data_IF_798593206403
#
_entry.id   IF_798593206403
#
_cell.length_a   1.000
_cell.length_b   1.000
_cell.length_c   1.000
_cell.angle_alpha   90.00
_cell.angle_beta   90.00
_cell.angle_gamma   90.00
#
_symmetry.space_group_name_H-M   'P 1'
#
loop_
_entity.id
_entity.type
_entity.pdbx_description
1 polymer ?
#
# COMPACT_ATOMS: atom_id res chain seq x y z
N UNK A 1 26.70 -25.18 -19.81
CA UNK A 1 27.78 -25.12 -18.84
C UNK A 1 28.37 -23.73 -18.72
N UNK A 2 28.04 -22.91 -17.18
CA UNK A 2 28.26 -21.82 -17.17
C UNK A 2 27.68 -21.11 -15.42
N UNK A 3 28.23 -21.50 -14.49
CA UNK A 3 27.90 -20.57 -13.36
C UNK A 3 28.28 -20.08 -13.09
N UNK A 4 27.41 -18.95 -12.64
CA UNK A 4 27.54 -17.50 -11.91
C UNK A 4 27.71 -18.10 -10.26
N UNK A 5 28.81 -17.71 -10.11
CA UNK A 5 29.37 -17.95 -8.30
C UNK A 5 29.00 -16.75 -7.49
N UNK A 6 28.07 -15.79 -6.99
CA UNK A 6 28.22 -14.65 -6.48
C UNK A 6 27.42 -14.29 -5.49
N UNK A 7 26.14 -14.93 -5.10
CA UNK A 7 25.19 -14.68 -4.53
C UNK A 7 25.42 -15.78 -3.26
N UNK A 8 26.61 -15.51 -2.59
CA UNK A 8 26.52 -15.86 -0.80
C UNK A 8 26.66 -14.73 0.24
N UNK A 9 25.64 -14.05 0.50
CA UNK A 9 25.55 -13.15 1.16
C UNK A 9 24.51 -14.11 2.05
N UNK A 10 25.13 -14.04 3.45
CA UNK A 10 24.31 -14.59 4.67
C UNK A 10 23.66 -13.00 4.60
N UNK A 11 22.44 -12.83 4.61
CA UNK A 11 21.62 -11.60 5.34
C UNK A 11 19.91 -12.16 5.48
N UNK A 12 19.93 -12.03 6.45
CA UNK A 12 18.84 -12.88 7.66
C UNK A 12 17.64 -11.43 6.76
N UNK A 13 16.80 -11.60 5.68
CA UNK A 13 15.81 -10.78 5.83
C UNK A 13 14.91 -10.93 6.32
N UNK A 14 13.79 -10.16 6.67
CA UNK A 14 12.97 -10.18 7.27
C UNK A 14 11.56 -10.08 5.99
N UNK A 15 10.63 -11.08 6.31
CA UNK A 15 9.15 -11.71 5.61
C UNK A 15 8.12 -10.60 5.67
N UNK A 16 8.51 -9.93 5.02
CA UNK A 16 7.24 -8.17 5.24
C UNK A 16 6.44 -8.59 3.77
N UNK A 17 6.01 -10.07 3.46
CA UNK A 17 5.18 -9.90 2.46
C UNK A 17 3.28 -10.38 2.66
N UNK A 18 3.06 -9.66 3.42
CA UNK A 18 1.43 -9.90 3.73
C UNK A 18 0.49 -8.60 3.82
N UNK A 19 0.50 -7.75 2.71
CA UNK A 19 -0.28 -6.60 2.91
C UNK A 19 -0.42 -6.31 1.68
N UNK A 20 -1.72 -6.48 1.06
CA UNK A 20 -2.67 -6.29 0.05
C UNK A 20 -3.31 -4.77 0.73
N UNK A 21 -2.69 -3.48 -0.15
CA UNK A 21 -3.01 -2.27 0.66
C UNK A 21 -3.90 -1.78 -0.33
N UNK A 22 -4.23 -2.58 -1.18
CA UNK A 22 -5.05 -1.97 -2.34
C UNK A 22 -5.90 -2.99 -2.84
N UNK A 23 -7.41 -2.60 -3.02
CA UNK A 23 -8.60 -3.20 -3.15
C UNK A 23 -8.45 -3.56 -4.73
N UNK A 24 -8.95 -4.86 -4.89
CA UNK A 24 -8.71 -5.95 -5.99
C UNK A 24 -9.37 -4.55 -7.24
N UNK A 25 -8.15 -3.83 -8.33
CA UNK A 25 -8.93 -3.48 -9.36
C UNK A 25 -10.03 -4.99 -10.42
N UNK A 26 -11.10 -4.74 -10.26
CA UNK A 26 -12.27 -5.84 -10.94
C UNK A 26 -13.28 -5.98 -10.74
N UNK A 27 -14.46 -4.25 -10.01
CA UNK A 27 -15.61 -4.36 -10.34
C UNK A 27 -15.26 -2.31 -11.08
N UNK A 28 -15.55 -2.82 -12.30
CA UNK A 28 -16.18 -1.38 -12.15
C UNK A 28 -17.43 -0.61 -11.89
N UNK A 29 -17.30 0.16 -11.47
CA UNK A 29 -18.35 1.11 -10.94
C UNK A 29 -18.51 2.27 -11.07
N UNK A 30 -18.62 2.43 -12.69
CA UNK A 30 -19.04 3.97 -12.80
C UNK A 30 -19.42 5.01 -11.81
N UNK A 31 -19.04 5.80 -11.71
CA UNK A 31 -19.64 6.77 -11.09
C UNK A 31 -20.22 7.71 -12.05
N UNK A 32 -21.51 7.74 -11.97
CA UNK A 32 -22.46 9.00 -12.31
C UNK A 32 -23.86 8.38 -11.99
N UNK A 33 -24.73 8.46 -11.16
CA UNK A 33 -25.91 8.77 -10.97
C UNK A 33 -26.35 9.12 -9.67
N UNK A 34 -26.70 10.22 -9.15
CA UNK A 34 -27.35 10.53 -8.27
C UNK A 34 -28.69 10.60 -8.93
N UNK A 35 -29.94 8.96 -8.39
CA UNK A 35 -31.21 9.33 -8.66
C UNK A 35 -31.55 8.21 -7.63
N UNK A 36 -32.62 8.80 -6.87
CA UNK A 36 -33.70 8.37 -5.67
C UNK A 36 -34.06 6.80 -5.74
N UNK A 37 -34.98 6.05 -5.16
CA UNK A 37 -35.28 5.05 -5.49
C UNK A 37 -36.60 5.41 -5.97
N UNK A 38 -37.17 5.37 -7.34
CA UNK A 38 -38.28 5.55 -8.09
C UNK A 38 -39.39 4.18 -7.18
N UNK A 39 -40.32 4.65 -6.32
CA UNK A 39 -41.52 3.48 -6.17
C UNK A 39 -42.31 3.69 -7.33
N UNK A 40 -42.20 2.50 -8.33
CA UNK A 40 -43.08 1.95 -8.45
C UNK A 40 -44.61 1.66 -7.84
N UNK A 41 -45.26 2.14 -7.67
CA UNK A 41 -47.02 1.61 -7.12
C UNK A 41 -47.97 0.69 -8.54
N UNK A 42 -47.97 -0.59 -7.72
CA UNK A 42 -49.19 -1.00 -8.66
C UNK A 42 -49.09 -1.64 -9.94
N UNK A 43 -48.96 -3.20 -9.33
CA UNK A 43 -50.22 -4.10 -9.98
C UNK A 43 -50.75 -4.82 -9.20
N UNK A 44 -51.97 -5.51 -9.00
CA UNK A 44 -52.58 -5.79 -8.04
C UNK A 44 -53.41 -7.22 -8.91
N UNK A 45 -53.67 -8.52 -8.37
CA UNK A 45 -54.06 -9.56 -8.72
C UNK A 45 -53.16 -11.15 -9.00
N UNK A 46 -52.30 -11.17 -7.85
CA UNK A 46 -52.83 -12.94 -7.86
C UNK A 46 -52.89 -13.41 -6.17
N UNK A 47 -53.62 -14.02 -6.15
CA UNK A 47 -54.71 -14.44 -4.92
C UNK A 47 -53.37 -15.34 -3.71
N UNK A 48 -53.46 -14.95 -2.61
CA UNK A 48 -53.20 -15.87 -1.58
C UNK A 48 -53.46 -15.40 0.07
N UNK A 49 -54.68 -16.80 0.35
CA UNK A 49 -55.02 -15.54 1.71
C UNK A 49 -53.78 -16.14 3.00
N UNK A 50 -54.66 -15.86 4.71
CA UNK A 50 -54.36 -14.63 5.09
C UNK A 50 -53.33 -15.25 6.64
N UNK A 51 -52.37 -14.29 6.07
CA UNK A 51 -51.60 -14.12 7.94
C UNK A 51 -49.98 -14.75 7.52
N UNK A 52 -49.56 -14.63 6.62
CA UNK A 52 -47.84 -15.01 6.91
C UNK A 52 -47.07 -13.90 6.20
N UNK A 53 -46.57 -13.24 6.42
CA UNK A 53 -45.45 -12.18 6.09
C UNK A 53 -44.46 -12.90 5.92
N UNK A 54 -42.97 -13.16 4.87
CA UNK A 54 -41.78 -13.72 4.48
C UNK A 54 -41.68 -12.76 4.28
N UNK A 55 -41.40 -11.41 4.33
CA UNK A 55 -40.03 -11.35 2.87
C UNK A 55 -39.33 -9.92 3.33
N UNK A 56 -39.79 -9.59 4.80
CA UNK A 56 -38.94 -8.55 5.24
C UNK A 56 -37.33 -8.48 6.16
N UNK A 57 -37.26 -10.15 7.12
CA UNK A 57 -36.75 -10.65 8.04
C UNK A 57 -35.06 -10.96 7.25
N UNK A 58 -34.97 -11.23 5.76
CA UNK A 58 -33.96 -11.06 5.26
C UNK A 58 -32.94 -9.99 4.92
N UNK A 59 -33.48 -8.83 4.98
CA UNK A 59 -32.65 -7.96 4.59
C UNK A 59 -32.01 -7.13 6.18
N UNK A 60 -32.73 -7.27 7.56
CA UNK A 60 -32.29 -7.11 8.08
C UNK A 60 -30.82 -8.17 8.75
N UNK A 61 -31.19 -9.46 8.56
CA UNK A 61 -29.95 -10.62 8.65
C UNK A 61 -28.77 -9.91 7.77
N UNK A 62 -28.86 -9.73 6.37
CA UNK A 62 -27.92 -9.10 5.56
C UNK A 62 -27.21 -8.16 6.13
N UNK A 63 -27.85 -6.98 6.68
CA UNK A 63 -27.02 -6.02 6.95
C UNK A 63 -26.47 -6.16 8.62
N UNK A 64 -26.92 -6.80 9.43
CA UNK A 64 -26.40 -7.83 10.68
C UNK A 64 -25.08 -8.39 10.37
N UNK A 65 -25.32 -9.35 9.13
CA UNK A 65 -23.97 -10.31 8.75
C UNK A 65 -22.43 -9.03 8.21
N UNK A 66 -23.29 -8.12 7.28
CA UNK A 66 -21.97 -6.36 6.83
C UNK A 66 -21.51 -6.19 8.16
N UNK A 67 -22.46 -5.85 8.86
CA UNK A 67 -21.67 -5.35 10.74
C UNK A 67 -21.10 -6.17 11.13
N UNK A 68 -20.92 -7.49 11.01
CA UNK A 68 -20.25 -8.54 11.72
C UNK A 68 -18.97 -9.02 10.88
N UNK A 69 -18.73 -9.11 9.69
CA UNK A 69 -18.02 -8.54 8.30
C UNK A 69 -17.24 -8.00 8.60
N UNK A 70 -17.87 -6.44 8.73
CA UNK A 70 -16.98 -5.31 8.85
C UNK A 70 -16.20 -5.15 10.54
N UNK A 71 -16.97 -5.77 11.46
CA UNK A 71 -16.13 -5.53 12.73
C UNK A 71 -15.28 -6.62 12.57
N UNK A 72 -15.27 -7.80 12.36
CA UNK A 72 -14.08 -8.48 12.19
C UNK A 72 -12.66 -8.35 11.43
N UNK A 73 -13.22 -7.41 10.37
CA UNK A 73 -11.97 -6.73 9.78
C UNK A 73 -11.35 -5.61 10.19
N UNK A 74 -12.09 -4.86 10.99
CA UNK A 74 -11.43 -3.71 11.91
C UNK A 74 -10.78 -4.04 13.42
N UNK A 75 -11.15 -4.99 13.95
CA UNK A 75 -10.88 -5.84 15.48
C UNK A 75 -9.36 -6.64 14.85
N UNK A 76 -8.13 -5.68 15.59
CA UNK A 76 -7.05 -6.25 15.34
C UNK A 76 -6.96 -7.50 16.40
N UNK A 77 -6.68 -8.63 15.82
CA UNK A 77 -6.44 -9.92 16.63
C UNK A 77 -4.14 -9.40 17.17
N UNK A 78 -4.43 -8.77 18.55
CA UNK A 78 -2.89 -8.76 19.17
C UNK A 78 -2.01 -10.20 19.21
N UNK A 79 -2.82 -11.23 18.94
CA UNK A 79 -2.43 -12.67 19.31
C UNK A 79 -1.74 -13.59 18.18
N UNK A 80 -2.59 -12.62 16.94
CA UNK A 80 -1.78 -13.49 15.44
C UNK A 80 -0.24 -13.17 14.99
N UNK A 81 0.68 -13.11 16.24
CA UNK A 81 2.08 -13.04 16.06
C UNK A 81 3.10 -13.65 14.33
N UNK A 82 2.02 -15.43 14.91
CA UNK A 82 2.58 -16.08 13.97
C UNK A 82 1.82 -16.87 12.99
N UNK A 83 2.29 -16.80 11.89
CA UNK A 83 1.45 -17.22 10.62
C UNK A 83 1.90 -18.69 10.37
N UNK A 84 0.78 -19.42 10.71
CA UNK A 84 0.29 -20.83 10.67
C UNK A 84 0.40 -21.58 9.51
N UNK A 85 1.29 -21.05 8.66
CA UNK A 85 0.73 -21.46 7.19
C UNK A 85 1.52 -22.95 7.36
N UNK A 86 0.92 -24.41 6.79
CA UNK A 86 1.79 -25.79 6.29
C UNK A 86 2.68 -25.72 5.70
N UNK A 87 3.60 -26.64 6.36
CA UNK A 87 5.00 -26.52 5.36
C UNK A 87 4.45 -27.25 3.77
N UNK A 88 3.56 -27.76 3.55
CA UNK A 88 3.21 -28.01 2.21
C UNK A 88 2.11 -27.08 1.75
N UNK A 89 1.50 -26.68 2.44
CA UNK A 89 0.93 -25.29 1.68
C UNK A 89 1.63 -24.35 1.14
N UNK A 90 2.84 -23.88 1.62
CA UNK A 90 3.53 -23.35 1.71
C UNK A 90 4.29 -23.47 0.40
N UNK A 91 4.58 -24.64 0.77
CA UNK A 91 5.44 -25.65 -1.25
C UNK A 91 4.83 -25.24 -2.11
N UNK A 92 3.50 -25.49 -2.27
CA UNK A 92 2.57 -25.59 -3.17
C UNK A 92 2.06 -24.42 -3.54
N UNK A 93 1.78 -23.06 -2.75
CA UNK A 93 1.65 -21.66 -3.43
C UNK A 93 3.16 -21.18 -3.62
N UNK A 94 4.25 -22.32 -3.34
CA UNK A 94 5.49 -20.95 -3.93
C UNK A 94 5.56 -21.66 -5.74
N UNK A 95 5.55 -22.91 -5.26
CA UNK A 95 5.24 -23.55 -7.04
C UNK A 95 4.27 -22.82 -8.14
N UNK A 96 3.04 -22.58 -7.51
CA UNK A 96 1.80 -22.10 -8.09
C UNK A 96 2.38 -20.54 -8.40
N UNK A 97 2.97 -19.42 -7.58
CA UNK A 97 3.25 -18.60 -8.31
C UNK A 97 4.78 -18.46 -9.07
N UNK A 98 5.43 -19.44 -8.72
CA UNK A 98 6.43 -19.57 -9.80
C UNK A 98 6.13 -19.80 -10.96
N UNK A 99 5.53 -20.71 -11.31
CA UNK A 99 4.73 -21.12 -12.88
C UNK A 99 3.56 -19.88 -13.29
N UNK A 100 3.03 -19.29 -12.73
CA UNK A 100 1.99 -17.86 -12.78
C UNK A 100 3.33 -16.59 -13.30
N UNK A 101 4.25 -16.53 -12.51
CA UNK A 101 5.30 -15.37 -12.80
C UNK A 101 5.68 -15.88 -13.80
N UNK A 102 6.51 -17.24 -13.88
CA UNK A 102 7.38 -17.61 -15.25
C UNK A 102 6.52 -17.32 -16.80
N UNK A 103 4.90 -17.74 -16.56
CA UNK A 103 4.28 -17.34 -17.93
C UNK A 103 3.86 -16.08 -17.75
N UNK A 104 3.35 -15.61 -16.77
CA UNK A 104 3.50 -14.02 -17.12
C UNK A 104 5.05 -13.25 -17.29
N UNK A 105 6.21 -13.32 -16.94
CA UNK A 105 7.25 -13.06 -17.89
C UNK A 105 7.97 -13.46 -18.74
N UNK A 106 7.36 -14.30 -19.35
CA UNK A 106 7.98 -14.82 -20.61
C UNK A 106 7.21 -14.31 -21.61
N UNK A 107 7.87 -13.82 -22.26
CA UNK A 107 7.59 -12.64 -23.33
C UNK A 107 7.88 -11.74 -22.95
N UNK A 108 8.21 -11.21 -21.44
CA UNK A 108 8.22 -9.89 -20.61
C UNK A 108 9.44 -8.92 -21.79
N UNK A 109 9.18 -7.64 -22.24
CA UNK A 109 10.54 -6.84 -22.40
C UNK A 109 10.37 -5.85 -21.61
N UNK A 110 10.60 -6.09 -20.65
CA UNK A 110 10.86 -5.18 -19.11
C UNK A 110 12.36 -5.51 -19.10
N UNK A 111 13.20 -5.05 -19.79
CA UNK A 111 14.78 -5.07 -19.33
C UNK A 111 14.79 -3.64 -18.70
N UNK A 112 16.00 -3.80 -17.80
CA UNK A 112 16.27 -2.43 -17.48
C UNK A 112 16.56 -1.58 -18.61
N UNK A 113 15.93 -0.09 -17.98
CA UNK A 113 16.44 0.72 -19.40
C UNK A 113 17.67 0.85 -19.25
N UNK A 114 18.17 0.91 -20.32
CA UNK A 114 20.14 1.69 -20.24
C UNK A 114 19.74 3.03 -20.03
N UNK A 115 20.87 3.55 -19.29
CA UNK A 115 21.11 4.88 -18.98
C UNK A 115 20.75 5.96 -20.39
N UNK A 116 20.08 7.15 -19.77
CA UNK A 116 19.77 8.19 -20.82
C UNK A 116 21.63 8.47 -21.21
N UNK A 117 21.45 8.83 -22.63
CA UNK A 117 22.58 9.44 -23.08
C UNK A 117 22.42 11.09 -23.00
N UNK A 118 23.73 10.94 -22.54
CA UNK A 118 23.94 13.05 -22.03
C UNK A 118 24.07 13.41 -23.23
N UNK A 119 24.11 13.09 -24.15
CA UNK A 119 24.53 13.69 -25.46
C UNK A 119 25.75 12.68 -26.45
N UNK A 120 25.91 13.60 -27.66
CA UNK A 120 26.74 12.94 -28.40
C UNK A 120 27.78 12.93 -28.65
N UNK A 121 28.27 13.46 -27.73
CA UNK A 121 29.97 14.54 -27.73
C UNK A 121 30.24 14.36 -26.80
N UNK A 122 30.74 13.39 -25.29
CA UNK A 122 31.04 13.35 -23.75
C UNK A 122 32.35 14.35 -24.01
N UNK A 123 33.50 14.39 -25.03
CA UNK A 123 34.38 15.05 -24.39
C UNK A 123 34.05 16.74 -24.90
N UNK A 124 33.03 17.18 -25.81
CA UNK A 124 32.70 18.56 -26.47
C UNK A 124 32.10 19.06 -24.10
N UNK A 125 31.28 18.19 -23.66
CA UNK A 125 30.59 18.85 -22.44
C UNK A 125 31.23 18.33 -21.53
N UNK A 126 32.50 17.80 -21.50
CA UNK A 126 33.68 17.84 -20.32
C UNK A 126 34.41 19.01 -20.90
N UNK A 127 34.71 19.43 -22.06
CA UNK A 127 35.49 20.44 -22.30
C UNK A 127 34.63 22.12 -22.22
N UNK A 128 33.20 22.16 -21.84
CA UNK A 128 32.00 23.07 -21.40
C UNK A 128 32.84 23.81 -19.91
N UNK A 129 33.14 24.90 -19.89
CA UNK A 129 32.94 25.93 -19.23
C UNK A 129 32.52 25.39 -17.36
N UNK A 130 33.09 25.44 -16.55
CA UNK A 130 32.69 24.29 -15.21
C UNK A 130 31.82 25.91 -14.61
N UNK A 131 30.68 24.98 -13.64
CA UNK A 131 29.91 26.13 -12.60
C UNK A 131 30.96 27.32 -12.22
N UNK A 132 30.38 28.49 -11.83
CA UNK A 132 30.85 29.64 -11.82
C UNK A 132 30.85 29.51 -9.85
N UNK A 133 31.46 29.82 -9.72
CA UNK A 133 32.42 29.69 -8.01
C UNK A 133 31.41 30.82 -7.31
N UNK A 134 30.87 31.99 -8.01
CA UNK A 134 29.32 32.25 -7.36
C UNK A 134 28.38 31.37 -6.99
N UNK A 135 28.34 30.71 -8.06
CA UNK A 135 26.83 29.99 -8.01
C UNK A 135 26.89 28.90 -6.95
N UNK A 136 28.25 28.49 -6.89
CA UNK A 136 28.51 27.52 -5.41
C UNK A 136 28.88 28.20 -4.44
N UNK A 137 28.94 29.11 -4.30
CA UNK A 137 29.28 30.19 -2.80
C UNK A 137 27.28 30.36 -2.87
N UNK A 138 26.82 30.88 -4.18
CA UNK A 138 25.31 31.12 -3.81
C UNK A 138 24.48 29.75 -2.72
N UNK A 139 24.82 28.57 -3.51
CA UNK A 139 24.32 27.36 -3.13
C UNK A 139 24.83 27.19 -1.41
N UNK A 140 25.79 27.42 -1.53
CA UNK A 140 26.75 26.69 0.28
C UNK A 140 25.78 28.13 1.30
N UNK A 141 25.61 29.38 0.93
CA UNK A 141 25.24 30.16 2.17
C UNK A 141 23.45 29.81 2.03
N UNK A 142 22.92 29.48 1.43
CA UNK A 142 21.41 29.09 1.60
C UNK A 142 21.10 27.87 2.03
N UNK A 143 22.49 26.70 1.77
CA UNK A 143 22.18 25.61 2.72
C UNK A 143 22.91 25.65 4.14
N UNK A 144 23.34 26.52 4.56
CA UNK A 144 24.17 26.77 5.77
C UNK A 144 22.76 27.24 6.29
N UNK A 145 21.80 28.32 5.63
CA UNK A 145 20.91 29.06 5.93
C UNK A 145 19.74 28.13 6.62
N UNK A 146 19.54 26.94 5.55
CA UNK A 146 18.38 26.11 6.03
C UNK A 146 18.78 24.97 6.96
N UNK A 147 20.22 24.99 7.60
CA UNK A 147 20.36 24.15 8.24
C UNK A 147 20.30 24.94 9.49
N UNK A 148 20.71 25.96 9.95
CA UNK A 148 20.30 27.19 10.83
C UNK A 148 18.87 27.27 11.18
N UNK A 149 17.59 27.25 10.09
CA UNK A 149 16.31 27.41 10.30
C UNK A 149 16.16 25.83 10.91
N UNK A 150 16.80 24.93 10.34
CA UNK A 150 16.15 23.49 10.74
C UNK A 150 16.94 23.45 12.16
N UNK A 151 17.75 24.14 13.22
CA UNK A 151 17.73 24.24 14.52
C UNK A 151 16.51 24.53 15.39
N UNK A 152 15.74 25.58 14.49
CA UNK A 152 14.75 25.89 15.02
C UNK A 152 13.77 25.36 15.41
N UNK A 153 13.62 24.08 14.08
CA UNK A 153 12.40 23.25 14.70
C UNK A 153 12.89 22.18 15.76
N UNK A 154 12.28 22.62 17.00
CA UNK A 154 12.04 22.16 18.15
C UNK A 154 11.24 22.75 19.37
N UNK A 155 10.54 21.66 20.18
CA UNK A 155 9.54 21.96 20.95
C UNK A 155 9.76 23.07 21.75
N UNK A 156 9.83 24.10 22.45
CA UNK A 156 10.04 25.30 23.58
C UNK A 156 9.53 24.54 24.84
N UNK A 157 10.27 23.86 25.64
CA UNK A 157 9.57 23.99 27.24
C UNK A 157 8.97 24.83 27.49
N UNK A 158 7.52 24.88 27.79
CA UNK A 158 6.73 25.75 28.27
C UNK A 158 6.79 25.29 29.68
N UNK A 159 6.30 24.35 30.13
CA UNK A 159 6.17 24.12 31.68
C UNK A 159 6.85 22.45 31.56
N UNK A 160 6.83 21.90 33.07
CA UNK A 160 7.34 20.79 33.37
C UNK A 160 6.32 19.70 33.56
N UNK A 161 6.88 19.04 32.30
CA UNK A 161 5.35 17.20 32.09
C UNK A 161 6.37 16.26 33.06
N UNK A 162 7.21 16.17 33.94
CA UNK A 162 6.87 15.07 34.83
C UNK A 162 7.40 15.99 36.32
N UNK A 163 6.41 15.47 37.36
CA UNK A 163 6.26 15.98 38.84
C UNK A 163 7.01 14.83 39.58
N UNK A 164 7.79 15.09 40.11
CA UNK A 164 8.20 14.17 41.36
C UNK A 164 7.69 14.03 42.95
N UNK A 165 6.97 13.02 42.72
CA UNK A 165 6.01 13.36 44.26
C UNK A 165 7.28 12.40 45.01
N UNK A 166 7.54 13.73 45.90
CA UNK A 166 8.36 12.87 47.32
C UNK A 166 7.56 11.72 48.16
N UNK A 167 7.41 10.72 48.39
CA UNK A 167 6.90 9.91 49.77
C UNK A 167 7.52 10.85 51.34
N UNK A 168 6.92 11.13 51.55
CA UNK A 168 6.74 11.74 53.10
C UNK A 168 6.40 10.76 54.07
#
# INVERSE_FOLDING_TARGET
MGCCNSCLGNGEDENDETRPFLPKEGTGVSINDTTEPILSAYDYDDMTPPGSLPKIKHDEQSILSGIITQYNNDVIDITALESKIDAVEYMNRVQQYNRKVSTLTSGTRYKQPSLHSSGSNPASILNAPSISINDVYLITEVSNGLQSAMNNVKIAKTDELVLSLNHR
#
